data_IF_247529962836
#
_entry.id   IF_247529962836
#
_cell.length_a   1.000
_cell.length_b   1.000
_cell.length_c   1.000
_cell.angle_alpha   90.00
_cell.angle_beta   90.00
_cell.angle_gamma   90.00
#
_symmetry.space_group_name_H-M   'P 1'
#
loop_
_entity.id
_entity.type
_entity.pdbx_description
1 polymer ?
#
# COMPACT_ATOMS: atom_id res chain seq x y z
N UNK A 1 -19.55 -1.91 -14.31
CA UNK A 1 -19.11 -2.04 -12.34
C UNK A 1 -18.05 -1.18 -11.74
N UNK A 2 -18.56 0.06 -11.55
CA UNK A 2 -17.09 0.72 -10.87
C UNK A 2 -16.59 0.71 -9.93
N UNK A 3 -15.29 0.02 -9.57
CA UNK A 3 -14.65 -0.45 -8.33
C UNK A 3 -13.94 0.91 -8.22
N UNK A 4 -13.80 0.89 -6.86
CA UNK A 4 -12.67 2.26 -6.43
C UNK A 4 -11.26 1.62 -5.86
N UNK A 5 -11.75 0.34 -5.27
CA UNK A 5 -10.18 -0.24 -4.54
C UNK A 5 -10.39 -1.77 -4.34
N UNK A 6 -9.64 -2.59 -4.45
CA UNK A 6 -9.45 -3.65 -3.97
C UNK A 6 -8.40 -4.37 -3.57
N UNK A 7 -8.26 -5.81 -2.96
CA UNK A 7 -7.25 -5.58 -1.84
C UNK A 7 -6.29 -7.62 -2.72
N UNK A 8 -5.34 -7.28 -2.54
CA UNK A 8 -4.72 -8.57 -2.85
C UNK A 8 -3.94 -9.38 -1.27
N UNK A 9 -4.48 -10.09 -0.13
CA UNK A 9 -3.57 -10.37 0.72
C UNK A 9 -3.12 -11.92 0.75
N UNK A 10 -2.10 -11.96 1.38
CA UNK A 10 -1.60 -13.77 1.26
C UNK A 10 0.10 -13.32 1.87
N UNK A 11 0.68 -14.67 2.12
CA UNK A 11 2.18 -14.46 2.61
C UNK A 11 3.09 -13.76 1.72
N UNK A 12 3.85 -13.33 2.63
CA UNK A 12 5.59 -13.25 1.43
C UNK A 12 5.95 -13.90 0.56
N UNK A 13 6.54 -13.62 -0.60
CA UNK A 13 6.64 -14.43 -1.47
C UNK A 13 5.47 -15.27 -1.97
N UNK A 14 4.20 -15.12 -1.83
CA UNK A 14 3.89 -16.06 -2.71
C UNK A 14 3.15 -15.10 -3.91
N UNK A 15 3.88 -14.30 -4.14
CA UNK A 15 3.16 -14.21 -5.73
C UNK A 15 2.52 -12.76 -5.97
N UNK A 16 1.91 -12.36 -5.12
CA UNK A 16 1.14 -11.11 -5.12
C UNK A 16 1.57 -9.89 -5.96
N UNK A 17 2.71 -9.58 -5.35
CA UNK A 17 3.11 -8.66 -6.38
C UNK A 17 3.05 -8.44 -8.02
N UNK A 18 3.52 -9.79 -8.73
CA UNK A 18 2.82 -9.83 -9.66
C UNK A 18 1.73 -10.28 -10.16
N UNK A 19 1.33 -10.83 -9.35
CA UNK A 19 -0.57 -10.66 -9.67
C UNK A 19 -0.72 -9.76 -10.04
N UNK A 20 -0.36 -8.21 -8.67
CA UNK A 20 -1.00 -7.25 -8.56
C UNK A 20 -0.64 -6.42 -9.31
N UNK A 21 1.12 -6.31 -10.04
CA UNK A 21 1.19 -5.58 -11.37
C UNK A 21 0.31 -6.30 -12.63
N UNK A 22 0.13 -7.59 -12.93
CA UNK A 22 -0.54 -7.68 -13.91
C UNK A 22 -2.10 -7.49 -14.26
N UNK A 23 -2.65 -7.36 -12.83
CA UNK A 23 -4.17 -6.89 -12.99
C UNK A 23 -4.05 -5.17 -12.86
N UNK A 24 -3.26 -4.99 -12.80
CA UNK A 24 -3.48 -3.03 -12.49
C UNK A 24 -2.87 -2.68 -14.14
N UNK A 25 -2.01 -3.54 -14.77
CA UNK A 25 -1.78 -3.47 -16.41
C UNK A 25 -3.04 -4.09 -17.22
N UNK A 26 -3.28 -4.45 -17.04
CA UNK A 26 -5.14 -5.37 -17.73
C UNK A 26 -6.15 -4.13 -17.42
N UNK A 27 -6.12 -3.59 -15.80
CA UNK A 27 -7.24 -2.80 -15.62
C UNK A 27 -7.31 -1.52 -15.28
N UNK A 28 -5.90 -0.53 -15.84
CA UNK A 28 -5.25 0.44 -16.09
C UNK A 28 -5.31 0.97 -14.53
N UNK A 29 -5.42 0.16 -13.38
CA UNK A 29 -5.22 0.11 -11.80
C UNK A 29 -3.91 0.97 -11.54
N UNK A 30 -3.80 1.61 -10.58
CA UNK A 30 -2.03 1.73 -9.83
C UNK A 30 -2.11 0.26 -8.43
N UNK A 31 -1.01 0.16 -8.40
CA UNK A 31 -0.88 -0.96 -7.03
C UNK A 31 -0.17 -0.03 -6.59
N UNK A 32 -0.40 -0.08 -4.79
CA UNK A 32 -0.19 0.35 -3.62
C UNK A 32 0.33 -0.94 -3.14
N UNK A 33 1.73 -1.05 -2.76
CA UNK A 33 2.34 -1.78 -1.67
C UNK A 33 2.38 -1.49 -0.42
N UNK A 34 1.65 -2.47 0.62
CA UNK A 34 1.65 -2.05 2.05
C UNK A 34 3.30 -2.28 2.45
N UNK A 35 4.17 -2.88 1.86
CA UNK A 35 5.48 -2.48 2.54
C UNK A 35 5.88 -0.92 2.36
N UNK A 36 5.66 -0.21 1.44
CA UNK A 36 5.98 1.34 1.63
C UNK A 36 5.59 1.69 3.29
N UNK A 37 4.48 1.02 4.08
CA UNK A 37 4.26 1.39 5.52
C UNK A 37 4.83 0.73 6.30
N UNK A 38 5.72 -0.33 6.45
CA UNK A 38 6.58 -1.31 6.75
C UNK A 38 7.31 0.62 8.05
N UNK A 39 7.42 -0.43 9.71
CA UNK A 39 8.14 0.60 10.29
C UNK A 39 9.87 0.03 10.15
N UNK A 40 10.55 0.40 10.76
CA UNK A 40 11.43 0.12 10.26
C UNK A 40 12.16 -0.72 11.66
N UNK A 41 12.69 -2.18 11.08
CA UNK A 41 13.38 -3.31 11.35
C UNK A 41 13.08 -3.11 13.24
N UNK A 42 13.92 -2.32 13.64
CA UNK A 42 13.82 -2.15 15.51
C UNK A 42 12.61 -2.07 15.67
N UNK A 43 11.68 -1.64 15.11
CA UNK A 43 10.25 -1.41 15.79
C UNK A 43 9.13 -2.81 15.72
N UNK A 44 9.99 -3.99 14.48
CA UNK A 44 9.11 -5.27 13.95
C UNK A 44 9.24 -6.08 15.13
N UNK A 45 8.12 -6.84 15.47
CA UNK A 45 7.51 -7.88 16.26
C UNK A 45 7.45 -9.31 15.31
N UNK A 46 7.69 -10.30 15.87
CA UNK A 46 7.45 -11.26 15.52
C UNK A 46 5.97 -11.92 15.45
N UNK A 47 5.92 -11.56 17.07
CA UNK A 47 4.58 -11.82 17.49
C UNK A 47 3.43 -11.13 16.79
N UNK A 48 2.99 -10.02 15.90
CA UNK A 48 2.58 -9.31 15.74
C UNK A 48 3.02 -8.74 14.14
N UNK A 49 3.01 -9.46 13.23
CA UNK A 49 2.92 -8.45 11.86
C UNK A 49 2.39 -7.21 11.42
N UNK A 50 1.17 -7.43 11.95
CA UNK A 50 0.38 -6.40 11.57
C UNK A 50 1.13 -5.17 12.24
N UNK A 51 1.31 -4.89 13.50
CA UNK A 51 1.89 -4.29 13.91
C UNK A 51 3.36 -3.76 13.97
N UNK A 52 4.11 -4.20 12.50
CA UNK A 52 5.09 -4.22 11.85
C UNK A 52 4.94 -3.29 11.04
N UNK A 53 3.58 -2.60 10.17
CA UNK A 53 2.89 -1.83 9.72
C UNK A 53 3.06 -0.28 10.10
N UNK A 54 2.97 0.61 9.61
CA UNK A 54 2.37 2.45 10.16
C UNK A 54 0.99 2.57 9.91
N UNK A 55 0.15 2.12 10.43
CA UNK A 55 -1.38 1.81 9.69
C UNK A 55 -2.29 2.84 9.81
N UNK A 56 -1.46 3.84 10.69
CA UNK A 56 -2.35 5.30 11.12
C UNK A 56 -1.56 6.24 9.53
N UNK A 57 -0.38 5.65 9.26
CA UNK A 57 -0.24 6.55 8.22
C UNK A 57 -0.56 6.12 7.11
N UNK A 58 -0.64 4.57 6.41
CA UNK A 58 -1.59 4.38 5.50
C UNK A 58 -3.27 4.72 5.81
N UNK A 59 -3.84 4.95 6.44
CA UNK A 59 -4.79 5.52 7.10
C UNK A 59 -5.12 7.15 6.28
N UNK A 60 -4.12 7.62 6.66
CA UNK A 60 -4.08 9.17 6.46
C UNK A 60 -3.26 9.67 4.78
N UNK A 61 -2.92 8.88 4.57
CA UNK A 61 -2.20 9.11 3.22
C UNK A 61 -2.28 8.68 2.18
N UNK A 62 -3.67 7.05 2.30
CA UNK A 62 -4.59 6.33 1.51
C UNK A 62 -5.90 6.39 1.79
N UNK A 63 -6.38 5.68 2.95
CA UNK A 63 -7.78 5.53 3.05
C UNK A 63 -8.50 6.43 3.10
N UNK A 64 -8.06 7.49 3.67
CA UNK A 64 -8.86 8.97 3.78
C UNK A 64 -9.34 9.62 2.62
N UNK A 65 -8.13 9.48 1.64
CA UNK A 65 -8.28 10.44 0.26
C UNK A 65 -8.94 9.43 -0.26
N UNK A 66 -8.87 7.88 -0.46
CA UNK A 66 -9.65 6.75 -0.74
C UNK A 66 -10.84 7.01 -0.88
N UNK A 67 -11.64 6.90 0.46
CA UNK A 67 -13.27 7.13 0.53
C UNK A 67 -13.49 8.40 0.27
N UNK A 68 -12.84 9.74 0.31
CA UNK A 68 -13.38 10.84 0.18
C UNK A 68 -13.13 10.70 -1.33
N UNK A 69 -12.99 10.47 -2.25
CA UNK A 69 -12.75 10.89 -3.82
C UNK A 69 -11.71 11.02 -3.89
N UNK A 70 -10.84 11.61 -3.23
CA UNK A 70 -9.63 12.50 -3.67
C UNK A 70 -8.48 11.87 -4.16
N UNK A 71 -7.14 13.11 -4.62
CA UNK A 71 -5.96 12.58 -4.95
C UNK A 71 -5.42 11.96 -3.73
N UNK A 72 -4.81 10.74 -4.06
CA UNK A 72 -4.25 9.88 -2.72
C UNK A 72 -2.49 10.47 -3.17
N UNK A 73 -1.67 10.64 -1.72
CA UNK A 73 -0.95 11.19 -1.80
C UNK A 73 0.34 10.54 -0.98
N UNK A 74 1.06 9.97 -1.24
CA UNK A 74 1.56 8.78 -0.08
C UNK A 74 3.26 8.69 -0.38
N UNK A 75 4.12 8.49 0.55
CA UNK A 75 5.32 8.67 0.82
C UNK A 75 5.78 6.59 1.14
N UNK A 76 6.85 6.37 0.60
CA UNK A 76 7.52 5.43 0.66
C UNK A 76 8.54 5.15 1.68
N UNK A 77 8.53 3.99 2.17
CA UNK A 77 10.09 3.47 3.39
C UNK A 77 10.40 3.18 2.37
N UNK A 78 12.00 3.91 2.69
CA UNK A 78 12.98 3.33 1.97
C UNK A 78 13.67 2.76 3.14
N UNK A 79 13.25 1.31 2.85
CA UNK A 79 14.02 -0.22 3.66
C UNK A 79 15.23 0.14 4.01
N UNK A 80 16.37 0.60 2.86
CA UNK A 80 17.81 0.83 2.91
C UNK A 80 18.05 1.58 4.22
N UNK A 81 17.43 2.82 4.13
CA UNK A 81 17.90 3.81 5.31
C UNK A 81 16.35 3.73 6.68
N UNK A 82 15.82 3.05 6.68
CA UNK A 82 14.51 2.71 7.43
C UNK A 82 13.57 3.55 7.86
N UNK A 83 13.85 4.68 6.97
CA UNK A 83 13.28 6.20 7.01
C UNK A 83 11.96 6.30 6.20
N UNK A 84 10.94 7.02 6.29
CA UNK A 84 10.12 7.51 5.13
C UNK A 84 10.66 8.59 4.29
N UNK A 85 10.10 8.42 3.02
CA UNK A 85 11.59 9.25 1.55
C UNK A 85 10.60 10.41 1.87
N UNK A 86 11.67 11.63 1.21
CA UNK A 86 10.81 12.96 0.96
C UNK A 86 9.90 12.63 0.05
N UNK A 87 10.14 12.47 -1.13
CA UNK A 87 9.04 12.18 -2.36
C UNK A 87 7.80 11.42 -2.33
N UNK A 88 7.05 11.99 -2.64
CA UNK A 88 5.39 11.85 -2.61
C UNK A 88 5.22 11.13 -4.23
N UNK A 89 4.28 9.95 -3.75
CA UNK A 89 3.57 9.20 -5.05
C UNK A 89 2.46 10.04 -5.21
N UNK A 90 1.75 10.56 -6.07
CA UNK A 90 0.54 11.44 -6.53
C UNK A 90 -0.68 10.12 -7.24
N UNK A 91 -1.75 9.54 -6.63
CA UNK A 91 -2.82 9.09 -7.48
C UNK A 91 -3.59 9.65 -7.61
N UNK A 92 -3.95 10.29 -9.09
CA UNK A 92 -5.69 11.43 -9.35
C UNK A 92 -6.50 10.38 -9.23
N UNK A 93 -7.48 11.26 -8.29
CA UNK A 93 -9.03 10.85 -7.72
C UNK A 93 -9.18 10.06 -9.35
N UNK A 94 -10.23 9.41 -8.53
CA UNK A 94 -10.96 8.21 -9.92
C UNK A 94 -10.15 7.39 -10.09
N UNK A 95 -8.56 7.34 -10.36
CA UNK A 95 -7.89 5.86 -10.73
C UNK A 95 -8.05 4.88 -9.73
N UNK A 96 -8.24 3.01 -10.27
CA UNK A 96 -8.54 2.04 -9.47
C UNK A 96 -7.44 1.70 -8.86
N UNK A 97 -7.63 1.60 -7.45
CA UNK A 97 -6.16 1.24 -6.79
C UNK A 97 -6.45 -0.41 -6.37
N UNK A 98 -5.11 -0.79 -6.65
CA UNK A 98 -4.69 -2.25 -5.86
C UNK A 98 -4.31 -2.39 -4.55
N UNK A 99 -4.59 -2.50 -3.58
CA UNK A 99 -3.31 -2.68 -2.67
C UNK A 99 -3.20 -3.75 -2.39
N UNK A 100 -2.31 -4.51 -1.93
CA UNK A 100 -1.26 -5.64 -2.12
C UNK A 100 -0.09 -6.45 -0.96
N UNK A 101 -0.01 -6.64 -0.33
CA UNK A 101 0.72 -6.71 1.29
C UNK A 101 0.00 -8.12 2.37
N UNK A 102 1.01 -8.16 2.94
CA UNK A 102 0.41 -8.59 4.34
C UNK A 102 -0.83 -8.38 4.80
N UNK A 103 -1.78 -8.36 5.56
CA UNK A 103 -3.11 -7.61 6.34
C UNK A 103 -3.50 -6.67 5.38
N UNK A 104 -3.91 -6.69 4.05
CA UNK A 104 -4.13 -5.44 2.80
C UNK A 104 -6.07 -5.73 3.08
N UNK A 105 -6.12 -6.46 4.22
CA UNK A 105 -7.37 -6.71 4.67
C UNK A 105 -7.87 -6.29 5.86
#
# INVERSE_FOLDING_TARGET
>A
MHWKACAIDGPGGGGKSTLASQLASDLGATVISMDSFLLPDSKHRVSAIAKNYDLDRFYEEVTESLLDGKDINYRVMDLATGAVGPQRINIPAGTPVIVEGVYSM
#
